data_IF_242804278698
#
_entry.id   IF_242804278698
#
_cell.length_a   1.000
_cell.length_b   1.000
_cell.length_c   1.000
_cell.angle_alpha   90.00
_cell.angle_beta   90.00
_cell.angle_gamma   90.00
#
_symmetry.space_group_name_H-M   'P 1'
#
loop_
_entity.id
_entity.type
_entity.pdbx_description
1 polymer ?
#
# COMPACT_ATOMS: atom_id res chain seq x y z
N UNK A 1 -49.29 7.07 -13.89
CA UNK A 1 -48.16 8.80 -12.65
C UNK A 1 -47.54 7.96 -11.72
N UNK A 2 -46.43 8.73 -11.93
CA UNK A 2 -44.82 7.65 -11.18
C UNK A 2 -44.47 8.41 -10.53
N UNK A 3 -44.51 7.82 -9.06
CA UNK A 3 -44.70 8.11 -7.95
C UNK A 3 -42.79 7.82 -6.87
N UNK A 4 -42.43 9.04 -6.97
CA UNK A 4 -41.35 9.40 -6.41
C UNK A 4 -40.11 8.27 -5.44
N UNK A 5 -38.78 8.49 -5.92
CA UNK A 5 -38.12 8.28 -5.46
C UNK A 5 -37.44 8.74 -4.28
N UNK A 6 -38.09 8.08 -2.97
CA UNK A 6 -37.49 8.61 -1.67
C UNK A 6 -35.73 8.29 -1.20
N UNK A 7 -35.27 9.69 -1.19
CA UNK A 7 -33.99 10.26 -1.10
C UNK A 7 -33.20 9.27 0.41
N UNK A 8 -32.34 8.51 -0.11
CA UNK A 8 -31.88 7.71 1.42
C UNK A 8 -31.18 8.78 2.15
N UNK A 9 -32.10 9.23 3.69
CA UNK A 9 -31.35 10.08 4.75
C UNK A 9 -30.20 9.13 5.17
N UNK A 10 -29.19 9.48 4.69
CA UNK A 10 -27.74 9.67 5.53
C UNK A 10 -27.90 10.92 6.23
N UNK A 11 -27.50 10.46 7.85
CA UNK A 11 -27.29 10.83 9.01
C UNK A 11 -26.28 10.99 9.03
N UNK A 12 -25.44 12.27 9.21
CA UNK A 12 -24.11 12.61 9.74
C UNK A 12 -24.44 12.71 11.02
N UNK A 13 -24.17 12.45 12.28
CA UNK A 13 -24.56 12.61 13.84
C UNK A 13 -22.94 13.22 13.59
N UNK A 14 -22.94 14.89 13.24
CA UNK A 14 -21.65 16.21 13.75
C UNK A 14 -22.79 16.97 14.36
N UNK A 15 -22.75 17.01 15.74
CA UNK A 15 -23.28 18.15 16.61
C UNK A 15 -23.08 18.26 17.93
N UNK A 16 -22.12 19.39 18.45
CA UNK A 16 -21.70 18.63 20.17
C UNK A 16 -19.90 19.65 20.01
N UNK A 17 -20.19 20.72 20.22
CA UNK A 17 -19.30 21.73 21.37
C UNK A 17 -18.45 21.32 22.07
N UNK A 18 -17.51 21.77 22.09
CA UNK A 18 -17.15 23.12 22.11
C UNK A 18 -15.24 23.68 22.00
N UNK A 19 -14.57 24.94 21.69
CA UNK A 19 -13.77 25.33 21.49
C UNK A 19 -12.03 24.98 21.53
N UNK A 20 -12.09 25.74 20.69
CA UNK A 20 -10.47 26.28 20.49
C UNK A 20 -10.32 25.75 18.76
N UNK A 21 -10.47 27.08 18.33
CA UNK A 21 -9.67 27.44 17.16
C UNK A 21 -8.72 28.73 16.92
N UNK A 22 -7.51 28.63 17.17
CA UNK A 22 -7.29 29.77 16.14
C UNK A 22 -6.44 29.37 15.07
N UNK A 23 -6.90 30.46 13.67
CA UNK A 23 -5.42 30.38 13.03
C UNK A 23 -5.65 29.24 11.75
N UNK A 24 -6.25 29.50 10.92
CA UNK A 24 -5.88 29.12 9.75
C UNK A 24 -5.06 29.31 8.35
N UNK A 25 -4.07 30.52 8.96
CA UNK A 25 -3.49 31.41 7.60
C UNK A 25 -2.31 32.53 8.94
N UNK A 26 -0.96 32.01 9.67
CA UNK A 26 -0.52 33.03 9.86
C UNK A 26 1.10 32.31 9.71
N UNK A 27 1.67 32.74 8.95
CA UNK A 27 2.81 32.11 8.97
C UNK A 27 4.07 31.87 9.30
N UNK A 28 5.07 31.35 9.18
CA UNK A 28 6.16 30.43 9.51
C UNK A 28 6.81 29.34 9.29
N UNK A 29 7.57 29.75 8.33
CA UNK A 29 8.52 28.69 7.72
C UNK A 29 9.72 28.76 8.47
N UNK A 30 9.45 27.52 9.80
CA UNK A 30 10.30 28.06 11.16
C UNK A 30 10.23 25.94 11.46
N UNK A 31 11.46 25.02 10.74
CA UNK A 31 11.97 24.48 11.62
C UNK A 31 11.68 23.75 12.73
N UNK A 32 11.38 22.59 12.40
CA UNK A 32 11.46 20.73 13.16
C UNK A 32 10.82 19.99 12.35
N UNK A 33 10.94 19.47 11.31
CA UNK A 33 11.23 18.79 9.40
C UNK A 33 12.59 17.50 10.43
N UNK A 34 12.26 16.49 11.07
CA UNK A 34 13.44 15.86 11.56
C UNK A 34 13.01 14.48 12.64
N UNK A 35 12.39 14.65 13.79
CA UNK A 35 12.19 13.88 14.51
C UNK A 35 10.99 13.16 14.81
N UNK A 36 9.89 14.20 13.81
CA UNK A 36 8.59 13.33 13.73
C UNK A 36 8.03 12.17 12.91
N UNK A 37 8.87 12.79 11.74
CA UNK A 37 8.48 11.85 10.18
C UNK A 37 9.44 10.56 10.49
N UNK A 38 10.16 10.22 11.11
CA UNK A 38 11.36 8.54 11.02
C UNK A 38 10.46 8.01 11.85
N UNK A 39 9.84 8.21 13.02
CA UNK A 39 8.71 7.51 13.79
C UNK A 39 8.01 7.10 12.85
N UNK A 40 7.09 8.11 12.39
CA UNK A 40 6.02 7.66 11.56
C UNK A 40 6.05 6.76 10.42
N UNK A 41 7.70 6.56 9.70
CA UNK A 41 7.83 5.54 8.39
C UNK A 41 8.13 4.38 9.24
N UNK A 42 8.55 4.28 10.36
CA UNK A 42 9.41 3.04 11.10
C UNK A 42 7.83 2.80 11.74
N UNK A 43 6.96 3.06 12.10
CA UNK A 43 5.57 2.54 12.44
C UNK A 43 4.60 1.89 11.59
N UNK A 44 4.75 2.57 10.24
CA UNK A 44 3.52 2.10 9.14
C UNK A 44 4.55 1.37 8.37
N UNK A 45 6.04 0.89 8.55
CA UNK A 45 7.08 -0.07 8.26
C UNK A 45 6.49 -1.30 9.01
N UNK A 46 6.08 -1.00 10.34
CA UNK A 46 5.90 -1.81 11.35
C UNK A 46 4.77 -2.50 11.12
N UNK A 47 3.83 -1.94 10.82
CA UNK A 47 2.41 -2.23 10.66
C UNK A 47 2.11 -3.08 9.17
N UNK A 48 2.86 -2.67 8.06
CA UNK A 48 2.99 -2.99 7.06
C UNK A 48 3.84 -4.37 7.03
N UNK A 49 4.50 -4.88 7.54
CA UNK A 49 5.42 -6.09 8.17
C UNK A 49 4.59 -6.97 9.03
N UNK A 50 3.74 -6.83 10.17
CA UNK A 50 2.70 -7.15 11.01
C UNK A 50 1.62 -7.71 9.38
N UNK A 51 1.20 -7.03 9.39
CA UNK A 51 0.02 -7.31 7.80
C UNK A 51 0.60 -8.62 7.58
N UNK A 52 1.80 -7.88 6.60
CA UNK A 52 2.10 -9.27 5.70
C UNK A 52 2.44 -10.11 6.40
N UNK A 53 2.42 -10.69 7.46
CA UNK A 53 2.95 -12.09 8.91
C UNK A 53 1.82 -12.68 8.51
N UNK A 54 0.53 -11.57 8.83
CA UNK A 54 -0.77 -12.46 9.08
C UNK A 54 -1.23 -12.75 7.55
N UNK A 55 -0.91 -12.13 6.53
CA UNK A 55 -1.58 -11.92 5.29
C UNK A 55 -0.83 -13.96 4.50
N UNK A 56 0.27 -14.21 5.10
CA UNK A 56 1.14 -14.98 4.72
C UNK A 56 0.65 -16.31 5.76
N UNK A 57 0.10 -16.37 7.10
CA UNK A 57 -0.28 -17.27 7.35
C UNK A 57 -1.59 -17.48 7.00
N UNK A 58 -2.33 -16.42 6.92
CA UNK A 58 -3.76 -17.06 5.92
C UNK A 58 -3.80 -17.57 4.57
N UNK A 59 -2.85 -16.92 3.20
CA UNK A 59 -2.09 -18.10 2.43
C UNK A 59 -2.29 -19.10 2.81
N UNK A 60 -1.01 -19.74 4.01
CA UNK A 60 -1.21 -20.66 4.12
C UNK A 60 -2.17 -22.03 4.44
N UNK A 61 -3.38 -21.10 5.39
CA UNK A 61 -4.37 -21.82 5.57
C UNK A 61 -5.02 -22.22 3.96
N UNK A 62 -4.81 -20.90 3.62
CA UNK A 62 -6.09 -21.28 2.34
C UNK A 62 -4.83 -22.28 1.60
N UNK A 63 -3.77 -22.18 1.43
CA UNK A 63 -2.93 -23.19 0.10
C UNK A 63 -3.34 -24.60 0.93
N UNK A 64 -3.42 -24.81 2.05
CA UNK A 64 -3.94 -25.72 2.73
C UNK A 64 -5.05 -27.03 2.52
N UNK A 65 -5.98 -25.59 2.01
CA UNK A 65 -7.29 -26.05 1.57
C UNK A 65 -7.29 -26.05 0.46
N UNK A 66 -6.50 -25.28 -0.51
CA UNK A 66 -6.21 -25.77 -1.71
C UNK A 66 -5.88 -26.82 -2.22
N UNK A 67 -4.66 -27.30 -1.75
CA UNK A 67 -4.29 -28.31 -1.70
C UNK A 67 -5.25 -29.86 -1.94
N UNK A 68 -6.32 -29.77 -1.09
CA UNK A 68 -7.44 -30.74 -1.11
C UNK A 68 -8.17 -31.16 -3.00
N UNK A 69 -7.70 -30.10 -3.31
CA UNK A 69 -7.44 -30.24 -5.12
C UNK A 69 -8.43 -30.24 -5.88
N UNK A 70 -8.44 -28.78 -6.12
CA UNK A 70 -9.17 -27.73 -6.91
C UNK A 70 -8.56 -27.08 -8.10
N UNK A 71 -7.58 -27.57 -8.87
CA UNK A 71 -6.91 -26.61 -9.91
C UNK A 71 -6.53 -27.12 -10.79
N UNK A 72 -7.25 -26.50 -12.16
CA UNK A 72 -7.05 -27.23 -13.53
C UNK A 72 -5.71 -27.00 -14.29
N UNK A 73 -5.30 -27.83 -15.34
CA UNK A 73 -3.83 -27.69 -15.74
C UNK A 73 -3.57 -26.64 -16.62
N UNK A 74 -4.62 -26.21 -17.05
CA UNK A 74 -4.63 -24.38 -17.51
C UNK A 74 -4.29 -23.61 -16.63
N UNK A 75 -5.41 -23.46 -15.65
CA UNK A 75 -4.94 -22.52 -14.65
C UNK A 75 -3.26 -22.31 -14.40
N UNK A 76 -2.60 -23.38 -14.02
CA UNK A 76 -1.21 -23.31 -14.08
C UNK A 76 -0.34 -22.77 -14.83
N UNK A 77 -0.47 -23.45 -16.81
CA UNK A 77 0.24 -22.46 -17.41
C UNK A 77 -0.14 -21.07 -18.00
N UNK A 78 -1.27 -20.46 -17.36
CA UNK A 78 -1.74 -18.95 -17.45
C UNK A 78 -1.08 -18.76 -16.39
N UNK A 79 -0.90 -19.42 -15.16
CA UNK A 79 0.09 -18.37 -13.94
C UNK A 79 1.45 -18.13 -14.63
N UNK A 80 2.00 -19.22 -15.16
CA UNK A 80 3.16 -19.41 -15.34
C UNK A 80 3.82 -18.51 -16.60
N UNK A 81 2.86 -18.14 -17.17
CA UNK A 81 2.31 -16.82 -17.96
C UNK A 81 2.41 -15.58 -17.75
N UNK A 82 1.47 -15.87 -16.95
CA UNK A 82 1.60 -14.10 -16.08
C UNK A 82 3.04 -13.45 -14.86
N UNK A 83 3.79 -15.03 -14.68
CA UNK A 83 4.62 -14.96 -13.78
C UNK A 83 5.80 -14.41 -14.48
N UNK A 84 5.73 -15.29 -16.25
CA UNK A 84 6.91 -14.36 -16.95
C UNK A 84 6.83 -12.75 -17.38
N UNK A 85 5.77 -12.48 -17.53
CA UNK A 85 5.45 -10.90 -17.54
C UNK A 85 5.79 -10.49 -16.55
N UNK A 86 5.88 -10.74 -15.01
CA UNK A 86 6.40 -9.89 -14.33
C UNK A 86 7.50 -10.07 -13.90
N UNK A 87 8.35 -11.58 -14.27
CA UNK A 87 9.70 -11.33 -14.17
C UNK A 87 10.53 -10.36 -15.03
N UNK A 88 9.61 -10.27 -16.02
CA UNK A 88 10.61 -9.32 -17.37
C UNK A 88 10.80 -7.94 -17.14
N UNK A 89 9.39 -7.55 -16.07
CA UNK A 89 9.08 -6.15 -15.78
C UNK A 89 10.54 -5.97 -14.68
N UNK A 90 10.56 -6.92 -13.99
CA UNK A 90 11.25 -6.80 -12.42
C UNK A 90 13.19 -7.10 -12.84
N UNK A 91 13.13 -7.67 -14.19
CA UNK A 91 14.53 -7.59 -15.06
C UNK A 91 14.81 -6.17 -15.88
N UNK A 92 13.43 -5.42 -15.89
CA UNK A 92 13.92 -4.34 -16.47
C UNK A 92 14.14 -3.26 -15.62
N UNK A 93 13.66 -3.52 -14.01
CA UNK A 93 13.79 -2.44 -13.37
C UNK A 93 15.68 -2.37 -12.86
N UNK A 94 15.82 -3.97 -12.69
CA UNK A 94 17.11 -4.25 -11.94
C UNK A 94 17.99 -4.06 -12.65
N UNK A 95 18.03 -3.85 -14.09
CA UNK A 95 18.82 -3.40 -15.01
C UNK A 95 19.00 -1.65 -14.67
N UNK A 96 18.25 -0.97 -14.49
CA UNK A 96 17.84 0.60 -14.35
C UNK A 96 18.64 0.84 -13.25
N UNK A 97 18.71 -0.18 -11.78
CA UNK A 97 19.00 0.08 -10.36
C UNK A 97 20.60 -0.13 -10.45
N UNK A 98 20.68 -1.24 -11.24
CA UNK A 98 22.56 -1.52 -11.21
C UNK A 98 23.33 -0.75 -12.19
N UNK A 99 22.50 0.19 -13.12
CA UNK A 99 22.97 1.22 -13.89
C UNK A 99 23.37 2.71 -13.24
N UNK A 100 22.02 2.63 -11.70
CA UNK A 100 22.35 4.21 -11.43
C UNK A 100 23.48 3.78 -10.49
N UNK A 101 23.21 2.35 -9.86
CA UNK A 101 24.97 2.13 -9.01
C UNK A 101 26.13 2.17 -9.39
N UNK A 102 26.43 2.11 -10.59
CA UNK A 102 27.61 2.30 -11.82
C UNK A 102 27.44 3.47 -11.92
N UNK A 103 26.91 4.37 -12.17
CA UNK A 103 27.09 6.28 -12.28
C UNK A 103 27.17 6.62 -11.13
N UNK A 104 26.64 6.30 -9.89
CA UNK A 104 26.89 6.98 -8.55
C UNK A 104 28.50 6.68 -8.44
N UNK A 105 28.84 5.09 -8.35
CA UNK A 105 29.94 4.44 -8.11
C UNK A 105 31.02 5.24 -8.71
N UNK A 106 30.80 5.75 -10.23
CA UNK A 106 31.97 6.48 -10.62
C UNK A 106 31.77 8.42 -10.75
N UNK A 107 31.10 8.91 -10.10
CA UNK A 107 31.00 9.53 -9.51
C UNK A 107 31.73 9.92 -8.14
N UNK A 108 31.38 9.00 -7.15
CA UNK A 108 32.26 8.59 -5.80
C UNK A 108 33.94 8.41 -6.12
N UNK A 109 34.89 9.70 -5.92
CA UNK A 109 35.71 8.92 -5.35
C UNK A 109 36.00 9.60 -3.90
#
# INVERSE_FOLDING_TARGET
MIGGIGALQFKPAIDGTEAASPGLLQGGVGTKAGEGVGSSFAEALSQAANKTVNTLQNAEQMSIQALKGDADTRQVADAVLSAQQALQTTIAIRDKVVSAYLEISRMSI
#
